data_IF_287698481181
#
_entry.id   IF_287698481181
#
_cell.length_a   1.000
_cell.length_b   1.000
_cell.length_c   1.000
_cell.angle_alpha   90.00
_cell.angle_beta   90.00
_cell.angle_gamma   90.00
#
_symmetry.space_group_name_H-M   'P 1'
#
loop_
_entity.id
_entity.type
_entity.pdbx_description
1 polymer ?
#
# COMPACT_ATOMS: atom_id res chain seq x y z
N UNK A 1 22.34 -2.94 -3.21
CA UNK A 1 22.12 -1.15 -2.62
C UNK A 1 20.71 -0.67 -2.63
N UNK A 2 20.20 0.21 -1.55
CA UNK A 2 19.11 0.43 -1.35
C UNK A 2 18.80 1.00 -2.31
N UNK A 3 17.57 1.06 -2.81
CA UNK A 3 17.12 1.84 -4.39
C UNK A 3 16.23 2.75 -3.28
N UNK A 4 16.71 4.08 -4.55
CA UNK A 4 16.07 4.95 -4.31
C UNK A 4 14.92 5.19 -5.90
N UNK A 5 13.30 5.62 -5.23
CA UNK A 5 12.65 6.12 -6.29
C UNK A 5 13.37 6.99 -7.45
N UNK A 6 13.74 7.96 -6.61
CA UNK A 6 14.06 9.43 -7.09
C UNK A 6 15.39 9.39 -7.84
N UNK A 7 16.09 8.28 -8.50
CA UNK A 7 17.51 8.38 -9.15
C UNK A 7 17.83 9.41 -9.89
N UNK A 8 16.30 10.07 -10.66
CA UNK A 8 16.79 11.29 -11.39
C UNK A 8 16.88 12.33 -10.76
N UNK A 9 16.65 12.61 -9.39
CA UNK A 9 17.09 13.75 -8.54
C UNK A 9 18.40 13.71 -7.77
N UNK A 10 19.33 12.65 -8.73
CA UNK A 10 20.62 12.28 -7.91
C UNK A 10 20.62 12.43 -6.14
N UNK A 11 19.14 12.08 -5.50
CA UNK A 11 18.52 11.85 -4.34
C UNK A 11 19.01 10.02 -3.54
N UNK A 12 20.18 9.60 -3.24
CA UNK A 12 20.46 8.18 -2.90
C UNK A 12 19.89 8.50 -0.95
N UNK A 13 19.23 7.50 -0.80
CA UNK A 13 18.54 7.03 0.47
C UNK A 13 19.96 7.07 1.10
N UNK A 14 19.80 6.53 2.40
CA UNK A 14 20.80 6.48 3.10
C UNK A 14 22.40 6.33 3.12
N UNK A 15 23.05 7.21 2.23
CA UNK A 15 24.28 7.05 1.13
C UNK A 15 24.96 6.24 2.62
N UNK A 16 25.48 6.35 3.54
CA UNK A 16 25.92 6.10 4.40
C UNK A 16 25.62 4.46 4.59
N UNK A 17 24.72 3.66 4.61
CA UNK A 17 24.53 2.27 5.08
C UNK A 17 23.69 1.83 3.39
N UNK A 18 24.02 2.29 2.75
CA UNK A 18 23.70 2.40 1.47
C UNK A 18 23.53 0.68 0.42
N UNK A 19 24.47 0.08 1.50
CA UNK A 19 24.49 -1.88 0.94
C UNK A 19 24.54 -2.43 2.14
N UNK A 20 23.98 -1.63 3.46
CA UNK A 20 23.44 -2.30 4.49
C UNK A 20 22.01 -2.98 4.58
N UNK A 21 21.75 -4.48 4.90
CA UNK A 21 20.46 -5.31 5.37
C UNK A 21 20.62 -6.51 4.78
N UNK A 22 19.55 -7.18 5.01
CA UNK A 22 19.93 -8.83 4.30
C UNK A 22 18.24 -8.83 3.61
N UNK A 23 17.81 -9.72 3.32
CA UNK A 23 17.01 -10.42 3.07
C UNK A 23 16.29 -11.15 3.83
N UNK A 24 15.02 -11.20 3.73
CA UNK A 24 14.21 -11.85 5.32
C UNK A 24 12.88 -12.18 5.19
N UNK A 25 13.10 -13.68 5.01
CA UNK A 25 12.01 -14.64 4.42
C UNK A 25 10.40 -13.90 5.39
N UNK A 26 9.38 -14.38 4.42
CA UNK A 26 7.91 -13.88 5.21
C UNK A 26 8.25 -14.72 6.05
N UNK A 27 8.20 -16.15 6.80
CA UNK A 27 8.30 -16.38 8.46
C UNK A 27 9.26 -15.53 9.28
N UNK A 28 10.36 -15.49 9.34
CA UNK A 28 11.20 -14.80 9.88
C UNK A 28 10.92 -13.12 10.44
N UNK A 29 9.71 -12.57 9.27
CA UNK A 29 9.29 -10.97 9.53
C UNK A 29 7.82 -11.39 10.01
N UNK A 30 7.07 -12.76 10.41
CA UNK A 30 6.42 -12.74 10.83
C UNK A 30 6.22 -13.08 12.25
N UNK A 31 7.48 -13.93 12.44
CA UNK A 31 7.74 -14.00 14.04
C UNK A 31 8.67 -12.74 14.25
N UNK A 32 9.39 -12.01 13.77
CA UNK A 32 9.57 -10.72 14.11
C UNK A 32 8.29 -9.59 14.42
N UNK A 33 7.50 -9.76 13.81
CA UNK A 33 6.42 -9.10 14.02
C UNK A 33 5.44 -9.26 15.43
N UNK A 34 5.34 -10.24 15.49
CA UNK A 34 4.22 -11.00 16.52
C UNK A 34 4.33 -9.94 17.97
N UNK A 35 5.65 -9.72 18.27
CA UNK A 35 6.23 -9.22 19.69
C UNK A 35 5.93 -7.84 19.47
N UNK A 36 5.27 -7.09 18.50
CA UNK A 36 5.44 -5.62 18.18
C UNK A 36 3.94 -5.17 18.83
N UNK A 37 4.18 -4.02 19.19
CA UNK A 37 2.99 -2.83 19.66
C UNK A 37 2.70 -2.17 18.46
N UNK A 38 2.25 -2.95 17.49
CA UNK A 38 1.23 -2.92 15.77
C UNK A 38 0.16 -3.04 15.98
N UNK A 39 -1.00 -2.68 15.06
CA UNK A 39 -2.11 -2.93 15.02
C UNK A 39 -2.34 -4.29 13.77
N UNK A 40 -1.09 -4.12 12.98
CA UNK A 40 -1.31 -5.20 12.21
C UNK A 40 0.00 -4.55 11.59
N UNK A 41 0.06 -6.24 10.15
CA UNK A 41 1.31 -6.26 9.08
C UNK A 41 0.17 -6.05 7.63
N UNK A 42 0.75 -5.68 6.67
CA UNK A 42 0.36 -5.15 5.40
C UNK A 42 1.59 -6.33 4.47
N UNK A 43 1.06 -7.20 3.51
CA UNK A 43 2.06 -8.07 2.87
C UNK A 43 1.19 -8.04 1.60
N UNK A 44 2.59 -7.44 0.55
CA UNK A 44 2.09 -7.07 -0.88
C UNK A 44 2.43 -8.64 -1.36
N UNK A 45 1.58 -9.33 -2.45
CA UNK A 45 1.83 -10.42 -3.40
C UNK A 45 2.04 -9.72 -4.52
N UNK A 46 3.46 -9.69 -5.17
CA UNK A 46 3.49 -9.63 -6.36
C UNK A 46 4.05 -10.52 -7.53
N UNK A 47 3.94 -10.28 -8.67
CA UNK A 47 3.99 -11.36 -9.79
C UNK A 47 3.66 -12.86 -9.92
N UNK A 48 2.43 -12.95 -9.27
CA UNK A 48 1.97 -14.36 -8.84
C UNK A 48 1.69 -14.92 -10.21
N UNK A 49 1.36 -14.88 -10.94
CA UNK A 49 0.76 -15.24 -11.78
C UNK A 49 1.73 -15.89 -12.79
N UNK A 50 3.09 -14.75 -12.91
CA UNK A 50 4.19 -14.92 -13.90
C UNK A 50 4.92 -16.25 -12.98
N UNK A 51 4.86 -16.32 -11.40
CA UNK A 51 5.48 -17.43 -11.00
C UNK A 51 5.09 -18.53 -10.86
N UNK A 52 3.91 -18.42 -10.97
CA UNK A 52 3.14 -19.73 -11.10
C UNK A 52 3.48 -20.36 -12.86
N UNK A 53 2.74 -19.47 -13.54
CA UNK A 53 2.94 -20.08 -14.69
C UNK A 53 4.58 -20.63 -15.19
N UNK A 54 5.76 -19.86 -14.98
CA UNK A 54 6.98 -19.67 -15.55
C UNK A 54 7.78 -20.74 -14.11
N UNK A 55 7.93 -20.89 -13.51
CA UNK A 55 8.33 -21.69 -12.25
C UNK A 55 7.32 -22.72 -10.94
N UNK A 56 5.93 -23.07 -12.03
CA UNK A 56 4.88 -23.72 -11.55
C UNK A 56 5.20 -23.39 -9.91
N UNK A 57 5.04 -21.69 -9.16
CA UNK A 57 5.15 -21.97 -7.85
C UNK A 57 3.77 -20.74 -7.28
N UNK A 58 3.33 -21.31 -6.52
CA UNK A 58 2.11 -21.04 -6.01
C UNK A 58 2.17 -20.30 -4.94
N UNK A 59 2.97 -18.79 -5.39
CA UNK A 59 2.59 -17.80 -4.42
C UNK A 59 1.57 -17.65 -3.05
N UNK A 60 0.29 -17.89 -3.76
CA UNK A 60 -0.94 -18.11 -3.19
C UNK A 60 -1.08 -18.70 -1.83
N UNK A 61 -0.80 -19.83 -1.88
CA UNK A 61 -0.57 -21.19 -1.33
C UNK A 61 0.62 -20.82 -0.12
N UNK A 62 1.94 -20.29 -0.75
CA UNK A 62 3.10 -20.26 0.27
C UNK A 62 2.80 -19.15 1.00
N UNK A 63 2.21 -18.25 0.58
CA UNK A 63 2.17 -17.22 1.49
C UNK A 63 0.83 -17.39 2.74
N UNK A 64 -0.39 -18.16 2.64
CA UNK A 64 -1.50 -18.34 3.23
C UNK A 64 -0.78 -19.52 4.04
N UNK A 65 0.32 -20.11 3.40
CA UNK A 65 1.02 -21.44 4.82
C UNK A 65 1.83 -20.54 5.74
N UNK A 66 2.54 -19.81 5.29
CA UNK A 66 3.09 -19.16 6.04
C UNK A 66 2.59 -18.40 7.65
N UNK A 67 1.63 -17.71 6.78
CA UNK A 67 0.83 -17.13 7.58
C UNK A 67 0.23 -18.01 8.70
N UNK A 68 -0.47 -19.32 8.29
CA UNK A 68 -0.93 -20.63 9.21
C UNK A 68 0.18 -21.26 10.15
N UNK A 69 0.91 -21.35 9.67
CA UNK A 69 2.52 -21.85 10.60
C UNK A 69 2.96 -20.91 11.21
N UNK A 70 2.64 -19.49 11.21
CA UNK A 70 2.96 -18.42 11.89
C UNK A 70 1.63 -18.61 13.16
N UNK A 71 0.67 -19.48 12.81
CA UNK A 71 -0.58 -18.87 13.85
C UNK A 71 -1.35 -17.77 13.80
N UNK A 72 -0.77 -16.50 12.94
CA UNK A 72 -1.29 -15.70 12.60
C UNK A 72 -3.31 -15.45 11.93
N UNK A 73 -3.72 -17.08 11.49
CA UNK A 73 -4.66 -17.33 11.69
C UNK A 73 -5.92 -17.76 12.87
N UNK A 74 -4.81 -17.95 14.03
CA UNK A 74 -5.39 -18.24 15.38
C UNK A 74 -5.58 -16.92 16.11
N UNK A 75 -5.07 -15.76 15.87
CA UNK A 75 -5.25 -14.77 16.46
C UNK A 75 -5.76 -13.62 16.04
N UNK A 76 -6.24 -12.44 17.07
CA UNK A 76 -7.43 -11.29 16.57
C UNK A 76 -6.34 -10.23 17.18
N UNK A 77 -5.40 -10.16 17.60
CA UNK A 77 -4.19 -9.08 17.99
C UNK A 77 -3.63 -8.02 16.78
N UNK A 78 -3.30 -8.63 15.88
CA UNK A 78 -2.75 -8.02 14.97
C UNK A 78 -3.45 -8.32 13.73
N UNK A 79 -3.95 -7.10 12.85
CA UNK A 79 -4.70 -7.33 11.97
C UNK A 79 -3.69 -7.73 10.77
N UNK A 80 -4.08 -8.80 9.93
CA UNK A 80 -3.59 -8.74 8.88
C UNK A 80 -4.25 -8.63 7.32
N UNK A 81 -3.82 -7.25 6.40
CA UNK A 81 -4.33 -7.19 5.30
C UNK A 81 -3.12 -7.42 3.89
N UNK A 82 -3.29 -8.62 3.06
CA UNK A 82 -2.96 -8.79 2.00
C UNK A 82 -3.12 -8.11 0.91
N UNK A 83 -2.17 -7.36 0.13
CA UNK A 83 -2.33 -6.71 -1.16
C UNK A 83 -1.92 -7.46 -2.53
N UNK A 84 -2.24 -7.17 -3.49
CA UNK A 84 -2.19 -7.16 -4.40
C UNK A 84 -2.59 -6.26 -6.19
N UNK A 85 -1.61 -6.32 -6.81
CA UNK A 85 -2.41 -5.62 -8.08
C UNK A 85 -3.28 -6.92 -9.15
N UNK A 86 -2.90 -7.61 -8.82
CA UNK A 86 -3.93 -8.72 -9.89
C UNK A 86 -5.01 -9.13 -9.28
N UNK A 87 -6.17 -8.89 -9.27
CA UNK A 87 -7.31 -9.52 -8.59
C UNK A 87 -7.58 -10.90 -8.68
N UNK A 88 -7.12 -11.58 -9.55
CA UNK A 88 -7.25 -13.28 -9.63
C UNK A 88 -6.57 -14.06 -8.23
N UNK A 89 -5.49 -13.15 -8.16
CA UNK A 89 -4.51 -13.59 -6.63
C UNK A 89 -5.79 -13.09 -5.24
N UNK A 90 -6.39 -11.89 -5.27
CA UNK A 90 -7.18 -11.32 -4.02
C UNK A 90 -8.84 -12.31 -4.01
N UNK A 91 -9.01 -12.66 -5.00
CA UNK A 91 -10.29 -14.00 -5.47
C UNK A 91 -10.00 -15.21 -4.58
N UNK A 92 -8.46 -15.45 -4.89
CA UNK A 92 -8.02 -17.10 -4.62
C UNK A 92 -7.83 -16.72 -3.10
N UNK A 93 -7.44 -15.90 -2.51
CA UNK A 93 -7.19 -15.38 -1.05
C UNK A 93 -8.74 -15.40 -0.58
N UNK A 94 -9.30 -15.04 -1.06
CA UNK A 94 -10.58 -14.03 -0.49
C UNK A 94 -11.38 -15.88 0.04
N UNK A 95 -11.43 -16.77 -1.31
CA UNK A 95 -12.08 -18.32 -1.35
C UNK A 95 -11.25 -18.88 0.05
N UNK A 96 -9.79 -18.70 0.67
CA UNK A 96 -9.07 -19.38 1.02
C UNK A 96 -8.96 -18.97 2.56
N UNK A 97 -9.39 -17.50 2.86
CA UNK A 97 -8.69 -16.91 4.13
C UNK A 97 -9.67 -16.26 4.47
N UNK A 98 -9.80 -15.43 5.83
CA UNK A 98 -10.33 -14.59 6.14
C UNK A 98 -9.87 -13.36 7.02
N UNK A 99 -8.53 -12.78 5.94
CA UNK A 99 -7.51 -11.41 5.66
C UNK A 99 -8.60 -10.28 5.18
N UNK A 100 -8.18 -9.50 5.43
CA UNK A 100 -8.21 -8.25 4.89
C UNK A 100 -7.45 -8.05 3.47
N UNK A 101 -8.49 -7.59 2.29
CA UNK A 101 -8.07 -7.80 0.78
C UNK A 101 -7.87 -6.63 0.21
N UNK A 102 -6.75 -5.84 -0.17
CA UNK A 102 -6.09 -4.61 -0.53
C UNK A 102 -6.35 -4.58 -1.78
N UNK A 103 -7.19 -3.89 -2.72
CA UNK A 103 -6.72 -4.04 -4.22
C UNK A 103 -5.51 -2.40 -4.43
N UNK A 104 -4.34 -3.53 -4.94
CA UNK A 104 -3.59 -2.17 -5.43
C UNK A 104 -3.75 -1.81 -6.90
N UNK A 105 -4.48 0.08 -7.14
CA UNK A 105 -4.43 0.28 -8.60
C UNK A 105 -2.93 1.42 -8.59
N UNK A 106 -2.08 0.58 -9.29
CA UNK A 106 -0.61 0.78 -9.99
C UNK A 106 -0.85 1.52 -11.82
N UNK A 107 -1.97 2.41 -11.68
CA UNK A 107 -2.15 3.37 -12.79
C UNK A 107 -3.15 4.69 -12.17
N UNK A 108 -2.76 5.61 -12.56
CA UNK A 108 -2.94 6.89 -12.55
C UNK A 108 -4.82 6.77 -13.23
N UNK A 109 -5.79 6.68 -11.97
CA UNK A 109 -7.22 6.49 -11.89
C UNK A 109 -7.58 7.59 -11.54
N UNK A 110 -8.35 8.61 -11.94
CA UNK A 110 -9.27 9.65 -11.54
C UNK A 110 -10.85 9.79 -11.10
N UNK A 111 -11.67 8.42 -11.78
CA UNK A 111 -12.55 8.06 -11.17
C UNK A 111 -12.54 6.65 -11.19
N UNK A 112 -13.83 6.11 -10.75
CA UNK A 112 -14.36 4.67 -10.96
C UNK A 112 -15.69 4.57 -11.32
N UNK A 113 -16.44 4.15 -12.33
CA UNK A 113 -17.84 3.62 -12.82
C UNK A 113 -18.25 2.52 -11.58
N UNK A 114 -19.82 2.95 -11.58
CA UNK A 114 -20.10 1.76 -10.46
C UNK A 114 -20.20 -0.03 -10.71
N UNK A 115 -20.11 0.01 -12.08
CA UNK A 115 -19.59 -1.47 -12.41
C UNK A 115 -18.64 -1.82 -12.09
N UNK A 116 -17.10 -1.02 -11.79
CA UNK A 116 -16.13 -1.35 -11.60
C UNK A 116 -15.84 -1.57 -10.17
N UNK A 117 -16.40 -0.38 -9.65
CA UNK A 117 -17.01 -0.05 -7.88
C UNK A 117 -17.34 -1.78 -7.33
N UNK A 118 -18.33 -2.01 -7.93
CA UNK A 118 -18.81 -3.30 -7.64
C UNK A 118 -18.52 -4.73 -7.99
N UNK A 119 -18.06 -4.35 -9.36
CA UNK A 119 -16.59 -5.44 -9.22
C UNK A 119 -15.24 -5.75 -8.37
N UNK A 120 -14.85 -4.17 -7.80
CA UNK A 120 -13.70 -4.66 -6.52
C UNK A 120 -14.05 -5.28 -5.47
N UNK A 121 -15.58 -4.39 -5.04
CA UNK A 121 -15.95 -5.31 -3.96
C UNK A 121 -15.95 -6.45 -3.45
N UNK A 122 -16.41 -6.90 -4.68
CA UNK A 122 -16.48 -8.76 -4.36
C UNK A 122 -15.43 -9.30 -4.30
N UNK A 123 -13.95 -9.09 -4.55
CA UNK A 123 -12.75 -9.53 -4.00
C UNK A 123 -11.97 -8.70 -2.90
N UNK A 124 -12.44 -7.19 -2.74
CA UNK A 124 -11.37 -6.47 -2.01
C UNK A 124 -12.28 -6.15 -0.68
N UNK A 125 -11.48 -5.35 0.40
CA UNK A 125 -12.53 -4.77 1.55
C UNK A 125 -11.54 -3.38 1.56
N UNK A 126 -10.27 -3.10 0.68
CA UNK A 126 -9.62 -1.90 0.41
C UNK A 126 -8.80 -1.49 -0.81
N UNK A 127 -8.67 -0.32 -1.21
CA UNK A 127 -8.06 -0.16 -2.32
C UNK A 127 -6.90 0.88 -1.79
N UNK A 128 -5.89 0.62 -2.43
CA UNK A 128 -4.34 1.29 -2.67
C UNK A 128 -4.39 2.35 -3.82
N UNK A 129 -4.43 3.77 -4.09
CA UNK A 129 -4.15 4.54 -4.73
C UNK A 129 -2.76 5.12 -4.63
N UNK A 130 -2.64 5.70 -5.99
CA UNK A 130 -1.28 6.59 -6.27
C UNK A 130 -2.03 7.46 -6.04
N UNK A 131 -0.79 8.32 -5.37
CA UNK A 131 -1.09 10.17 -4.66
C UNK A 131 -1.48 10.82 -5.88
N UNK A 132 -1.03 11.11 -7.01
CA UNK A 132 -1.49 11.45 -8.18
C UNK A 132 -3.28 11.18 -8.47
N UNK A 133 -3.58 9.93 -7.92
CA UNK A 133 -4.79 9.48 -8.11
C UNK A 133 -5.91 10.20 -7.70
N UNK A 134 -5.54 10.70 -6.43
CA UNK A 134 -6.19 11.48 -5.57
C UNK A 134 -6.19 13.17 -6.15
N UNK A 135 -4.77 13.65 -6.36
CA UNK A 135 -4.23 15.07 -6.58
C UNK A 135 -3.68 14.48 -7.70
N UNK A 136 -4.36 14.81 -8.98
CA UNK A 136 -3.64 14.67 -10.23
C UNK A 136 -2.77 16.33 -10.41
N UNK A 137 -1.30 15.66 -10.93
CA UNK A 137 -0.52 16.89 -10.78
C UNK A 137 0.08 17.15 -12.95
N UNK A 138 0.29 18.14 -12.64
CA UNK A 138 0.87 18.85 -14.30
C UNK A 138 1.64 19.98 -13.69
N UNK A 139 3.40 19.73 -14.30
CA UNK A 139 4.20 19.65 -13.80
C UNK A 139 4.53 20.00 -12.40
N UNK A 140 4.37 18.94 -11.15
CA UNK A 140 4.20 19.15 -9.55
C UNK A 140 3.42 20.20 -9.39
N UNK A 141 2.65 20.61 -10.19
CA UNK A 141 1.00 21.52 -9.14
C UNK A 141 0.02 20.69 -9.24
N UNK A 142 -0.67 20.45 -8.06
CA UNK A 142 -1.64 19.93 -7.93
C UNK A 142 -2.79 20.77 -9.01
N UNK A 143 -3.70 19.63 -9.36
CA UNK A 143 -4.67 20.32 -10.40
C UNK A 143 -5.77 20.77 -9.75
N UNK A 144 -6.67 19.54 -9.24
CA UNK A 144 -7.94 19.30 -8.58
C UNK A 144 -7.83 18.27 -7.75
N UNK A 145 -8.81 18.21 -6.41
CA UNK A 145 -8.88 16.49 -6.15
C UNK A 145 -9.97 15.87 -6.85
N UNK A 146 -9.65 14.21 -6.80
CA UNK A 146 -11.02 13.74 -7.48
C UNK A 146 -12.12 13.50 -6.53
N UNK A 147 -13.11 12.93 -7.11
CA UNK A 147 -13.89 12.17 -6.17
C UNK A 147 -13.43 10.60 -6.18
N UNK A 148 -12.32 10.48 -6.33
CA UNK A 148 -12.32 8.62 -6.68
C UNK A 148 -12.08 8.26 -4.99
N UNK A 149 -11.57 8.96 -3.64
CA UNK A 149 -11.93 8.51 -2.80
C UNK A 149 -13.31 8.43 -2.30
N UNK A 150 -14.23 9.36 -1.85
CA UNK A 150 -15.27 9.11 -1.81
C UNK A 150 -16.02 8.38 -2.52
N UNK A 151 -16.09 8.08 -3.73
CA UNK A 151 -16.55 6.71 -4.74
C UNK A 151 -16.52 5.46 -4.04
N UNK A 152 -14.84 5.19 -3.88
CA UNK A 152 -14.73 3.92 -2.95
C UNK A 152 -15.11 3.92 -1.65
N UNK A 153 -15.12 4.60 -1.01
CA UNK A 153 -15.59 4.57 0.37
C UNK A 153 -17.46 5.15 0.27
N UNK A 154 -17.73 5.42 -0.02
CA UNK A 154 -19.16 4.82 -0.69
C UNK A 154 -19.26 3.48 -1.32
N UNK A 155 -19.22 2.90 -1.53
CA UNK A 155 -18.80 1.53 -2.26
C UNK A 155 -18.70 0.63 -0.80
N UNK A 156 -18.13 1.00 0.22
CA UNK A 156 -17.57 0.23 1.25
C UNK A 156 -16.26 -0.51 1.22
N UNK A 157 -15.24 0.56 0.78
CA UNK A 157 -13.98 -0.09 0.05
C UNK A 157 -13.05 1.24 1.16
N UNK A 158 -12.15 1.05 2.57
CA UNK A 158 -10.95 1.68 2.57
C UNK A 158 -10.11 2.04 1.86
N UNK A 159 -9.61 3.44 1.78
CA UNK A 159 -8.59 3.89 0.79
C UNK A 159 -7.26 4.09 1.61
N UNK A 160 -6.10 3.74 0.76
CA UNK A 160 -5.15 4.04 1.25
C UNK A 160 -4.44 4.80 0.16
N UNK A 161 -3.65 6.01 0.52
CA UNK A 161 -2.92 6.60 -0.63
C UNK A 161 -1.66 6.07 -0.21
N UNK A 162 -0.57 5.86 -1.90
CA UNK A 162 0.60 5.34 -1.54
C UNK A 162 1.23 5.99 -2.78
N UNK A 163 3.17 6.10 -2.77
CA UNK A 163 3.80 6.14 -1.80
C UNK A 163 3.78 7.35 -1.03
N UNK A 164 3.53 7.48 -0.10
CA UNK A 164 4.06 9.03 0.17
C UNK A 164 5.73 8.85 1.08
N UNK A 165 6.47 10.22 0.26
CA UNK A 165 7.75 10.41 1.11
C UNK A 165 8.11 11.54 1.56
N UNK A 166 9.25 11.89 1.83
CA UNK A 166 9.88 12.83 2.59
C UNK A 166 10.94 13.62 1.49
N UNK A 167 11.46 13.22 0.97
CA UNK A 167 12.29 14.24 0.15
C UNK A 167 11.27 15.18 -1.06
N UNK A 168 11.79 16.03 -0.97
CA UNK A 168 11.12 17.50 -1.38
C UNK A 168 10.63 17.37 -2.92
N UNK A 169 11.13 16.79 -3.44
CA UNK A 169 11.00 16.53 -5.28
C UNK A 169 9.94 15.56 -5.26
N UNK A 170 9.19 14.76 -3.83
CA UNK A 170 8.17 13.76 -4.33
C UNK A 170 6.79 14.16 -3.97
N UNK A 171 6.71 15.54 -3.61
CA UNK A 171 5.51 16.27 -2.98
C UNK A 171 4.96 17.40 -3.95
N UNK A 172 3.89 17.67 -4.44
CA UNK A 172 3.71 19.01 -5.10
C UNK A 172 4.16 20.09 -4.38
N UNK A 173 4.45 21.21 -5.43
CA UNK A 173 5.00 22.57 -4.99
C UNK A 173 4.14 23.33 -4.54
N UNK A 174 2.90 23.19 -4.73
CA UNK A 174 1.90 23.98 -4.10
C UNK A 174 1.35 23.27 -2.24
N UNK A 175 1.85 21.85 -2.65
CA UNK A 175 1.88 21.63 -0.86
C UNK A 175 3.16 21.90 -0.55
N UNK A 176 3.96 23.04 -0.78
CA UNK A 176 5.07 23.34 -0.72
C UNK A 176 6.40 22.80 -0.36
N UNK A 177 6.28 21.74 -1.19
CA UNK A 177 7.22 20.22 -0.68
C UNK A 177 7.47 20.01 0.86
N UNK A 178 6.36 20.34 1.58
CA UNK A 178 6.00 19.75 2.61
C UNK A 178 5.49 18.57 2.89
N UNK A 179 6.06 17.48 3.32
CA UNK A 179 5.22 16.23 3.18
C UNK A 179 4.10 16.29 4.37
N UNK A 180 4.22 17.20 5.79
CA UNK A 180 3.12 17.43 6.35
C UNK A 180 1.69 18.05 6.10
N UNK A 181 2.06 18.63 5.16
CA UNK A 181 1.13 19.81 4.53
C UNK A 181 0.56 18.83 3.59
N UNK A 182 1.28 18.02 2.80
CA UNK A 182 0.85 16.33 1.75
C UNK A 182 0.20 15.57 2.56
N UNK A 183 0.72 15.68 3.65
CA UNK A 183 -0.44 13.98 4.44
C UNK A 183 -1.37 15.09 5.37
N UNK A 184 -1.42 16.32 5.29
CA UNK A 184 -2.57 16.77 5.83
C UNK A 184 -3.79 17.32 4.90
N UNK A 185 -3.29 17.13 3.54
CA UNK A 185 -3.87 17.69 2.15
C UNK A 185 -4.86 15.71 2.15
N UNK A 186 -4.22 14.97 2.12
CA UNK A 186 -4.67 13.30 2.37
C UNK A 186 -5.76 13.42 3.14
N UNK A 187 -5.36 13.08 4.42
CA UNK A 187 -5.73 12.61 5.55
C UNK A 187 -7.18 14.07 5.69
N UNK A 188 -6.84 14.86 6.08
CA UNK A 188 -7.98 15.91 5.90
C UNK A 188 -8.53 16.48 4.99
N UNK A 189 -8.11 16.67 3.68
CA UNK A 189 -8.79 17.12 2.94
C UNK A 189 -9.13 16.25 1.76
N UNK A 190 -8.64 14.59 1.64
CA UNK A 190 -9.39 13.98 0.72
C UNK A 190 -9.79 12.75 1.77
N UNK A 191 -9.34 12.79 2.33
CA UNK A 191 -10.10 11.97 3.88
C UNK A 191 -9.73 10.42 3.51
N UNK A 192 -8.53 10.17 3.47
CA UNK A 192 -8.40 8.32 3.20
C UNK A 192 -8.15 7.98 4.08
N UNK A 193 -8.67 6.80 4.15
CA UNK A 193 -8.55 5.98 6.07
C UNK A 193 -7.43 5.33 6.27
N UNK A 194 -6.42 5.65 5.06
CA UNK A 194 -4.90 5.06 5.98
C UNK A 194 -3.91 6.09 4.92
N UNK A 195 -2.58 5.81 5.22
CA UNK A 195 -1.35 6.15 4.12
C UNK A 195 -0.09 5.27 4.24
N UNK A 196 0.51 4.80 2.73
CA UNK A 196 1.48 4.18 3.13
C UNK A 196 2.90 5.05 2.51
N UNK A 197 3.67 4.33 3.60
CA UNK A 197 4.91 5.80 3.58
C UNK A 197 6.15 5.16 3.66
N UNK A 198 7.07 5.79 3.29
CA UNK A 198 8.74 5.32 3.57
C UNK A 198 8.83 6.19 5.31
N UNK A 199 8.07 7.18 5.55
CA UNK A 199 8.34 8.10 6.48
C UNK A 199 7.36 8.01 7.60
N UNK A 200 7.61 6.26 7.99
CA UNK A 200 6.15 6.14 9.20
C UNK A 200 6.45 7.39 10.59
N UNK A 201 7.33 7.52 10.76
CA UNK A 201 7.77 8.80 11.73
C UNK A 201 7.10 10.28 11.22
N UNK A 202 7.14 10.60 9.81
CA UNK A 202 6.46 11.98 9.87
C UNK A 202 5.17 11.95 10.18
N UNK A 203 4.48 10.24 9.65
CA UNK A 203 2.82 10.02 9.65
C UNK A 203 2.46 10.04 11.15
N UNK A 204 3.54 9.55 11.59
CA UNK A 204 3.12 9.28 13.33
C UNK A 204 3.69 10.63 14.07
N UNK A 205 3.88 11.68 13.63
CA UNK A 205 4.71 12.60 14.16
C UNK A 205 2.50 13.41 14.05
N UNK A 206 1.80 13.42 12.82
CA UNK A 206 0.61 14.20 12.60
C UNK A 206 -0.26 13.59 12.83
N UNK A 207 -0.39 12.24 13.89
CA UNK A 207 -0.93 12.06 14.44
C UNK A 207 -1.22 12.82 16.18
N UNK A 208 -0.26 13.00 16.34
CA UNK A 208 0.52 13.08 17.77
C UNK A 208 -0.27 14.62 18.11
#
# INVERSE_FOLDING_TARGET
KISTPLSTFSLDRNPRYRNAGNFMRLSDFLDFSKDKDLSGIMISIEHAAFLAEELGFDMVDAVIKALDDSGYNKQTAQKVMIQSTNSSVLVKLKQQTKYDLVYMINEDVSDAGPSSLAGIKKFADAVSVETSSVFPENRHFTSHQTDLVESLQTAGLSVYAYTLMNEFVAQPYDFFSDATAEIIAYVQGAGVDGLITDFPATARRYKC
#
